data_IF_881412841203
#
_entry.id   IF_881412841203
#
_cell.length_a   1.000
_cell.length_b   1.000
_cell.length_c   1.000
_cell.angle_alpha   90.00
_cell.angle_beta   90.00
_cell.angle_gamma   90.00
#
_symmetry.space_group_name_H-M   'P 1'
#
loop_
_entity.id
_entity.type
_entity.pdbx_description
1 polymer ?
2 non-polymer ?
#
# COMPACT_ATOMS: atom_id res chain seq x y z
N UNK A 1 17.82 14.95 -5.63
CA UNK A 1 16.55 14.26 -5.28
C UNK A 1 15.68 15.18 -4.42
N UNK A 2 15.23 16.27 -5.02
CA UNK A 2 14.39 17.22 -4.30
C UNK A 2 13.61 18.09 -5.29
N UNK A 3 14.31 18.98 -5.98
CA UNK A 3 13.67 19.85 -6.95
C UNK A 3 13.16 19.03 -8.13
N UNK A 4 13.98 18.09 -8.59
CA UNK A 4 13.60 17.25 -9.71
C UNK A 4 12.54 16.24 -9.28
N UNK A 5 12.78 15.58 -8.16
CA UNK A 5 11.84 14.59 -7.66
C UNK A 5 12.09 14.35 -6.17
N UNK A 6 11.04 14.02 -5.45
CA UNK A 6 11.16 13.76 -4.03
C UNK A 6 10.62 12.37 -3.71
N UNK A 7 9.33 12.19 -3.91
CA UNK A 7 8.71 10.90 -3.66
C UNK A 7 8.79 10.03 -4.91
N UNK A 8 8.89 8.73 -4.71
CA UNK A 8 8.97 7.80 -5.83
C UNK A 8 8.00 6.64 -5.62
N UNK A 9 6.71 6.94 -5.69
CA UNK A 9 5.70 5.91 -5.51
C UNK A 9 5.45 5.20 -6.83
N UNK A 10 5.53 3.88 -6.81
CA UNK A 10 5.31 3.09 -8.02
C UNK A 10 4.41 1.90 -7.70
N UNK A 11 4.90 1.01 -6.85
CA UNK A 11 4.13 -0.15 -6.47
C UNK A 11 3.00 0.28 -5.56
N UNK A 12 1.80 -0.17 -5.85
CA UNK A 12 0.66 0.19 -5.03
C UNK A 12 0.35 -0.93 -4.04
N UNK A 13 0.93 -2.10 -4.29
CA UNK A 13 0.72 -3.25 -3.44
C UNK A 13 0.95 -2.91 -1.97
N UNK A 14 0.09 -3.45 -1.12
CA UNK A 14 0.16 -3.23 0.30
C UNK A 14 1.53 -3.66 0.88
N UNK A 15 1.79 -3.21 2.11
CA UNK A 15 3.05 -3.49 2.82
C UNK A 15 3.64 -4.89 2.58
N UNK A 16 2.91 -5.95 2.93
CA UNK A 16 3.42 -7.32 2.83
C UNK A 16 3.81 -7.76 1.42
N UNK A 17 3.07 -7.33 0.42
CA UNK A 17 3.38 -7.73 -0.94
C UNK A 17 4.53 -6.90 -1.51
N UNK A 18 4.45 -5.58 -1.37
CA UNK A 18 5.50 -4.73 -1.90
C UNK A 18 6.87 -5.21 -1.41
N UNK A 19 6.93 -5.62 -0.15
CA UNK A 19 8.18 -6.12 0.41
C UNK A 19 8.56 -7.45 -0.26
N UNK A 20 7.58 -8.32 -0.43
CA UNK A 20 7.83 -9.62 -1.04
C UNK A 20 7.71 -9.56 -2.57
N UNK A 21 7.73 -8.36 -3.13
CA UNK A 21 7.65 -8.19 -4.58
C UNK A 21 6.35 -8.78 -5.14
N UNK A 22 5.23 -8.51 -4.48
CA UNK A 22 3.95 -8.98 -4.96
C UNK A 22 3.06 -7.78 -5.28
N UNK A 23 2.40 -7.84 -6.41
CA UNK A 23 1.51 -6.77 -6.81
C UNK A 23 0.08 -7.21 -6.53
N UNK A 24 -0.65 -6.43 -5.76
CA UNK A 24 -2.01 -6.82 -5.43
C UNK A 24 -3.05 -5.84 -5.97
N UNK A 25 -4.30 -6.15 -5.66
CA UNK A 25 -5.42 -5.34 -6.08
C UNK A 25 -5.38 -4.00 -5.35
N UNK A 26 -4.99 -4.06 -4.08
CA UNK A 26 -4.89 -2.88 -3.24
C UNK A 26 -4.36 -1.68 -4.03
N UNK A 27 -5.25 -0.74 -4.38
CA UNK A 27 -4.90 0.45 -5.13
C UNK A 27 -4.26 1.50 -4.23
N UNK A 28 -4.19 2.73 -4.70
CA UNK A 28 -3.65 3.79 -3.89
C UNK A 28 -4.69 4.14 -2.84
N UNK A 29 -5.92 3.78 -3.16
CA UNK A 29 -7.04 4.04 -2.31
C UNK A 29 -7.52 2.75 -1.65
N UNK A 30 -6.61 2.00 -1.04
CA UNK A 30 -6.98 0.76 -0.39
C UNK A 30 -7.97 1.04 0.74
N UNK A 31 -7.87 2.22 1.35
CA UNK A 31 -8.79 2.58 2.41
C UNK A 31 -10.14 2.88 1.78
N UNK A 32 -10.10 3.65 0.71
CA UNK A 32 -11.30 3.98 -0.03
C UNK A 32 -11.87 2.71 -0.67
N UNK A 33 -11.02 1.70 -0.79
CA UNK A 33 -11.41 0.43 -1.36
C UNK A 33 -12.27 -0.30 -0.33
N UNK A 34 -11.88 -0.19 0.93
CA UNK A 34 -12.63 -0.82 2.00
C UNK A 34 -14.06 -0.29 2.02
N UNK A 35 -14.19 1.01 1.81
CA UNK A 35 -15.50 1.64 1.80
C UNK A 35 -16.33 1.12 0.63
N UNK A 36 -15.69 0.93 -0.51
CA UNK A 36 -16.38 0.46 -1.70
C UNK A 36 -16.78 -1.02 -1.57
N UNK A 37 -15.96 -1.81 -0.89
CA UNK A 37 -16.27 -3.23 -0.73
C UNK A 37 -14.99 -4.03 -0.46
N UNK A 38 -13.87 -3.52 -0.97
CA UNK A 38 -12.58 -4.16 -0.78
C UNK A 38 -12.28 -4.22 0.73
N UNK A 39 -11.14 -4.77 1.10
CA UNK A 39 -10.78 -4.87 2.50
C UNK A 39 -9.30 -5.21 2.64
N UNK A 40 -8.85 -6.17 1.85
CA UNK A 40 -7.47 -6.57 1.86
C UNK A 40 -7.17 -7.27 0.55
N UNK A 41 -5.96 -7.10 0.09
CA UNK A 41 -5.54 -7.68 -1.16
C UNK A 41 -5.59 -9.20 -1.08
N UNK A 42 -5.69 -9.84 -2.23
CA UNK A 42 -5.77 -11.29 -2.29
C UNK A 42 -4.62 -11.94 -1.51
N UNK A 43 -3.46 -11.30 -1.47
CA UNK A 43 -2.33 -11.85 -0.75
C UNK A 43 -2.67 -11.95 0.74
N UNK A 44 -3.00 -10.81 1.34
CA UNK A 44 -3.35 -10.79 2.75
C UNK A 44 -4.48 -11.77 3.05
N UNK A 45 -5.53 -11.75 2.25
CA UNK A 45 -6.65 -12.65 2.48
C UNK A 45 -6.24 -14.12 2.24
N UNK A 46 -5.22 -14.33 1.42
CA UNK A 46 -4.76 -15.68 1.11
C UNK A 46 -3.87 -16.24 2.21
N UNK A 47 -2.85 -15.49 2.57
CA UNK A 47 -1.90 -15.91 3.58
C UNK A 47 -2.31 -15.42 4.96
N UNK A 48 -3.34 -14.58 5.00
CA UNK A 48 -3.79 -14.00 6.25
C UNK A 48 -2.64 -13.19 6.83
N UNK A 49 -2.31 -12.11 6.15
CA UNK A 49 -1.19 -11.27 6.54
C UNK A 49 -1.67 -9.97 7.21
N UNK A 50 -1.32 -8.82 6.62
CA UNK A 50 -1.70 -7.55 7.19
C UNK A 50 -1.75 -6.47 6.11
N UNK A 51 -2.94 -6.25 5.57
CA UNK A 51 -3.10 -5.24 4.54
C UNK A 51 -2.99 -3.84 5.14
N UNK A 52 -1.86 -3.18 4.90
CA UNK A 52 -1.66 -1.84 5.42
C UNK A 52 -0.81 -1.02 4.46
N UNK A 53 -0.95 0.29 4.54
CA UNK A 53 -0.18 1.19 3.72
C UNK A 53 0.82 1.91 4.61
N UNK A 54 1.52 1.12 5.39
CA UNK A 54 2.53 1.64 6.28
C UNK A 54 3.70 2.15 5.45
N UNK A 55 3.92 1.51 4.31
CA UNK A 55 4.98 1.94 3.44
C UNK A 55 4.68 3.37 3.05
N UNK A 56 3.41 3.62 2.81
CA UNK A 56 2.94 4.94 2.47
C UNK A 56 3.09 5.89 3.66
N UNK A 57 2.94 5.34 4.85
CA UNK A 57 3.04 6.12 6.07
C UNK A 57 4.50 6.47 6.41
N UNK A 58 5.44 5.72 5.86
CA UNK A 58 6.85 5.97 6.14
C UNK A 58 7.50 6.82 5.05
N UNK A 59 6.70 7.33 4.12
CA UNK A 59 7.23 8.13 3.03
C UNK A 59 7.46 9.58 3.47
N UNK A 60 6.91 10.54 2.72
CA UNK A 60 7.08 11.94 3.06
C UNK A 60 6.62 12.22 4.50
N UNK A 61 5.66 11.44 4.98
CA UNK A 61 5.16 11.63 6.34
C UNK A 61 4.25 10.46 6.71
N UNK A 62 3.81 10.43 7.96
CA UNK A 62 2.93 9.38 8.43
C UNK A 62 1.55 9.53 7.81
N UNK A 63 1.45 9.15 6.55
CA UNK A 63 0.19 9.24 5.83
C UNK A 63 -0.95 8.66 6.67
N UNK A 64 -0.73 7.50 7.26
CA UNK A 64 -1.74 6.87 8.09
C UNK A 64 -1.29 6.88 9.55
N UNK A 65 -1.67 7.93 10.27
CA UNK A 65 -1.29 8.05 11.67
C UNK A 65 -2.52 8.40 12.51
X LIG B 1 -0.88 -6.97 -0.98
X LIG C 1 -2.61 -6.79 1.60
#
# INVERSE_FOLDING_TARGET
>A
GSMADTRRRQNHSCDPCRKGKRRCDAPENRNEANENGWVSCSNCKRWNKDCTFNWLSSQRSKNSS
>B hetero
1 ZN ZN
>C hetero
1 ZN ZN
#
